data_IF_086490552761
#
_entry.id   IF_086490552761
#
_cell.length_a   1.000
_cell.length_b   1.000
_cell.length_c   1.000
_cell.angle_alpha   90.00
_cell.angle_beta   90.00
_cell.angle_gamma   90.00
#
_symmetry.space_group_name_H-M   'P 1'
#
loop_
_entity.id
_entity.type
_entity.pdbx_description
1 polymer ?
#
# COMPACT_ATOMS: atom_id res chain seq x y z
N UNK A 1 -0.65 50.73 -40.58
CA UNK A 1 0.06 50.44 -39.73
C UNK A 1 -0.04 49.57 -38.16
N UNK A 2 -1.45 49.98 -37.70
CA UNK A 2 -1.66 50.12 -36.26
C UNK A 2 -2.95 48.67 -36.08
N UNK A 3 -3.06 47.89 -37.73
CA UNK A 3 -3.81 46.54 -37.55
C UNK A 3 -3.38 45.29 -37.54
N UNK A 4 -2.03 45.13 -37.77
CA UNK A 4 -0.94 44.05 -37.65
C UNK A 4 -0.33 43.65 -35.94
N UNK A 5 -0.25 45.23 -35.50
CA UNK A 5 0.29 45.20 -34.09
C UNK A 5 -0.61 44.60 -33.27
N UNK A 6 -1.99 44.85 -33.52
CA UNK A 6 -3.20 44.50 -32.36
C UNK A 6 -3.26 42.51 -33.24
N UNK A 7 -3.52 41.83 -34.12
CA UNK A 7 -3.49 41.34 -34.24
C UNK A 7 -2.32 39.95 -33.81
N UNK A 8 -0.82 40.24 -33.63
CA UNK A 8 0.28 39.81 -33.35
C UNK A 8 0.64 39.37 -31.54
N UNK A 9 -0.38 40.94 -31.05
CA UNK A 9 -0.61 41.10 -29.39
C UNK A 9 -1.06 39.50 -29.14
N UNK A 10 -2.61 39.91 -30.02
CA UNK A 10 -3.44 38.95 -29.54
C UNK A 10 -3.16 37.55 -29.95
N UNK A 11 -2.04 36.75 -30.59
CA UNK A 11 -2.03 35.74 -30.99
C UNK A 11 -0.80 35.38 -30.05
N UNK A 12 0.08 36.35 -29.50
CA UNK A 12 1.27 35.93 -28.46
C UNK A 12 0.38 36.01 -27.37
N UNK A 13 -0.83 36.18 -26.47
CA UNK A 13 -1.61 36.03 -25.67
C UNK A 13 -2.09 34.79 -25.11
N UNK A 14 -2.63 34.37 -26.58
CA UNK A 14 -3.08 33.09 -27.31
C UNK A 14 -2.24 32.02 -26.37
N UNK A 15 -0.99 32.07 -26.66
CA UNK A 15 0.24 30.88 -27.16
C UNK A 15 0.81 30.68 -25.24
N UNK A 16 1.10 32.41 -24.56
CA UNK A 16 1.16 32.09 -23.51
C UNK A 16 -0.15 31.84 -22.32
N UNK A 17 -1.29 31.64 -22.66
CA UNK A 17 -2.30 31.15 -22.01
C UNK A 17 -2.21 29.51 -22.20
N UNK A 18 -1.71 29.09 -23.42
CA UNK A 18 -2.03 27.55 -24.08
C UNK A 18 -0.53 27.16 -22.98
N UNK A 19 0.08 27.54 -23.01
CA UNK A 19 1.53 27.23 -21.98
C UNK A 19 1.24 27.38 -20.98
N UNK A 20 0.57 28.17 -19.89
CA UNK A 20 0.16 28.04 -18.78
C UNK A 20 -0.69 26.73 -18.23
N UNK A 21 -2.13 26.39 -19.25
CA UNK A 21 -2.29 24.80 -19.23
C UNK A 21 -2.19 23.79 -19.32
N UNK A 22 -1.04 23.48 -20.06
CA UNK A 22 0.13 21.98 -19.66
C UNK A 22 1.11 22.13 -18.76
N UNK A 23 1.42 22.84 -18.00
CA UNK A 23 1.92 22.67 -16.76
C UNK A 23 1.68 22.29 -15.81
N UNK A 24 0.19 21.84 -15.29
CA UNK A 24 -0.69 21.15 -14.36
C UNK A 24 -0.21 19.39 -14.90
N UNK A 25 1.42 19.19 -14.40
CA UNK A 25 1.68 17.81 -13.90
C UNK A 25 0.73 17.87 -12.62
N UNK A 26 0.60 16.82 -12.82
CA UNK A 26 -0.72 15.97 -11.26
C UNK A 26 0.62 15.30 -11.12
N UNK A 27 0.90 15.82 -10.30
CA UNK A 27 2.02 15.90 -8.91
C UNK A 27 1.62 14.30 -8.46
N UNK A 28 1.44 13.26 -8.75
CA UNK A 28 1.38 11.76 -7.98
C UNK A 28 2.13 11.72 -6.58
N UNK A 29 1.42 11.39 -5.44
CA UNK A 29 2.70 11.54 -4.20
C UNK A 29 2.60 10.11 -4.15
N UNK A 30 3.95 9.43 -4.30
CA UNK A 30 4.27 8.08 -3.35
C UNK A 30 5.18 7.98 -2.30
N UNK A 31 4.28 7.18 -1.89
CA UNK A 31 4.89 6.85 -0.79
C UNK A 31 5.49 5.33 -0.58
N UNK A 32 6.54 4.89 0.17
CA UNK A 32 7.12 4.07 0.28
C UNK A 32 7.32 3.35 1.87
N UNK A 33 6.51 1.73 2.40
CA UNK A 33 6.47 1.68 3.71
C UNK A 33 7.12 0.68 3.72
N UNK A 34 8.18 0.71 4.80
CA UNK A 34 8.71 -1.20 4.67
C UNK A 34 8.30 -1.38 6.39
N UNK A 35 7.96 -2.80 6.11
CA UNK A 35 7.30 -3.44 7.58
C UNK A 35 8.04 -4.57 7.57
N UNK A 36 8.51 -4.79 9.16
CA UNK A 36 8.78 -6.03 9.45
C UNK A 36 8.37 -6.19 10.78
N UNK A 37 7.42 -7.60 10.52
CA UNK A 37 7.62 -7.91 11.98
C UNK A 37 8.45 -8.86 12.48
N UNK A 38 8.21 -8.39 14.09
CA UNK A 38 8.87 -8.84 15.39
C UNK A 38 8.87 -9.81 15.62
N UNK A 39 7.88 -10.68 15.63
CA UNK A 39 7.75 -12.06 16.04
C UNK A 39 7.10 -13.18 15.04
N UNK A 40 7.33 -14.64 15.54
CA UNK A 40 6.42 -15.31 14.80
C UNK A 40 5.20 -15.42 14.06
N UNK A 41 5.06 -14.14 13.38
CA UNK A 41 3.49 -13.44 13.04
C UNK A 41 2.55 -14.79 12.47
N UNK A 42 3.22 -15.90 11.72
CA UNK A 42 2.47 -16.90 11.00
C UNK A 42 2.08 -18.30 11.39
N UNK A 43 1.86 -18.55 12.43
CA UNK A 43 1.08 -19.95 12.70
C UNK A 43 0.21 -20.18 14.31
N UNK A 44 -0.56 -19.57 14.69
CA UNK A 44 -1.33 -19.61 15.88
C UNK A 44 -1.87 -20.67 15.58
N UNK A 45 -2.39 -20.95 14.49
CA UNK A 45 -3.39 -22.33 14.18
C UNK A 45 -3.03 -22.76 12.90
N UNK A 46 -3.09 -23.97 12.80
CA UNK A 46 -2.71 -24.91 11.28
C UNK A 46 -4.36 -25.83 11.49
N UNK A 47 -5.15 -25.79 10.05
CA UNK A 47 -5.44 -27.07 9.83
C UNK A 47 -5.77 -27.52 8.90
N UNK A 48 -5.55 -28.87 8.71
CA UNK A 48 -5.61 -28.98 7.16
C UNK A 48 -6.78 -29.93 7.08
N UNK A 49 -7.51 -30.07 5.92
CA UNK A 49 -8.53 -30.14 5.01
C UNK A 49 -8.26 -31.40 4.32
N UNK A 50 -7.29 -32.85 4.98
CA UNK A 50 -6.72 -33.64 3.98
C UNK A 50 -6.19 -33.09 2.97
N UNK A 51 -6.21 -33.42 1.66
CA UNK A 51 -5.07 -33.28 0.37
C UNK A 51 -5.56 -31.64 -0.45
N UNK A 52 -6.99 -31.19 0.16
CA UNK A 52 -8.11 -30.45 -0.41
C UNK A 52 -7.44 -28.71 -0.06
N UNK A 53 -6.70 -28.73 0.87
CA UNK A 53 -6.75 -27.17 1.87
C UNK A 53 -6.15 -27.31 2.90
N UNK A 54 -5.50 -26.27 3.56
CA UNK A 54 -4.55 -26.10 4.74
C UNK A 54 -5.14 -24.83 4.70
N UNK A 55 -5.44 -24.52 5.79
CA UNK A 55 -6.34 -23.41 6.86
C UNK A 55 -5.09 -22.87 7.41
N UNK A 56 -4.47 -21.62 7.79
CA UNK A 56 -3.75 -21.00 8.34
C UNK A 56 -4.45 -20.10 9.70
N UNK A 57 -4.39 -19.63 10.74
CA UNK A 57 -4.98 -18.35 11.63
C UNK A 57 -3.39 -17.33 11.61
N UNK A 58 -3.14 -16.35 11.39
CA UNK A 58 -2.30 -15.29 11.53
C UNK A 58 -2.36 -14.33 12.81
N UNK A 59 -1.92 -13.85 13.71
CA UNK A 59 -1.60 -12.83 14.13
C UNK A 59 -0.06 -12.60 14.33
N UNK A 60 0.13 -11.04 14.31
CA UNK A 60 1.37 -10.73 14.38
C UNK A 60 1.32 -8.90 14.68
N UNK A 61 2.55 -8.79 14.98
CA UNK A 61 2.69 -7.36 15.26
C UNK A 61 4.13 -7.21 14.80
N UNK A 62 4.53 -5.85 13.90
CA UNK A 62 5.48 -5.76 12.96
C UNK A 62 5.69 -4.11 13.30
N UNK A 63 6.98 -3.71 13.14
CA UNK A 63 7.53 -2.18 13.03
C UNK A 63 7.19 -1.47 11.63
N UNK A 64 6.69 -0.55 11.49
CA UNK A 64 7.23 0.22 9.97
C UNK A 64 7.66 1.36 9.81
N UNK A 65 7.83 1.73 8.96
CA UNK A 65 8.51 3.49 8.88
C UNK A 65 8.20 3.34 7.06
N UNK A 66 7.65 4.72 6.66
CA UNK A 66 7.51 5.28 5.54
C UNK A 66 8.75 6.31 5.16
N UNK A 67 8.77 6.59 3.73
CA UNK A 67 9.78 7.10 3.08
C UNK A 67 9.78 8.68 3.71
N UNK A 68 8.81 9.14 4.23
CA UNK A 68 8.58 10.31 4.66
C UNK A 68 9.39 10.63 6.46
N UNK A 69 9.72 9.63 6.81
CA UNK A 69 10.33 9.39 7.99
C UNK A 69 9.30 8.94 9.27
N UNK A 70 8.28 8.69 9.05
CA UNK A 70 7.52 8.38 10.21
C UNK A 70 7.46 7.17 10.13
N UNK A 71 6.95 6.69 11.67
CA UNK A 71 7.33 5.29 12.05
C UNK A 71 6.18 4.58 12.76
N UNK A 72 6.12 3.56 13.36
CA UNK A 72 5.30 3.23 14.52
C UNK A 72 5.02 1.71 14.87
N UNK A 73 4.22 1.33 15.13
CA UNK A 73 4.07 -0.06 15.44
C UNK A 73 2.83 -0.58 14.26
N UNK A 74 2.43 -2.13 13.98
CA UNK A 74 1.14 -2.26 13.19
C UNK A 74 0.96 -3.69 14.12
N UNK A 75 -0.58 -4.17 14.00
CA UNK A 75 -1.06 -5.24 14.33
C UNK A 75 -1.52 -6.03 13.97
N UNK A 76 -1.75 -7.00 13.36
CA UNK A 76 -2.62 -7.81 12.01
C UNK A 76 -3.20 -9.01 12.43
N UNK A 77 -4.25 -9.38 12.16
CA UNK A 77 -5.08 -10.40 12.56
C UNK A 77 -5.47 -11.32 10.96
N UNK A 78 -5.60 -11.92 10.82
CA UNK A 78 -6.21 -12.81 9.27
C UNK A 78 -5.84 -14.10 9.28
N UNK A 79 -5.72 -14.77 8.42
CA UNK A 79 -6.16 -15.97 7.53
C UNK A 79 -5.14 -16.52 6.31
N UNK A 80 -4.60 -17.38 6.04
CA UNK A 80 -3.82 -17.90 4.94
C UNK A 80 -4.91 -19.28 4.76
N UNK A 81 -5.33 -19.40 3.28
CA UNK A 81 -6.16 -20.78 2.87
C UNK A 81 -4.86 -21.17 1.56
N UNK A 82 -4.17 -22.11 1.64
CA UNK A 82 -3.72 -22.81 0.48
C UNK A 82 -4.24 -24.01 0.26
N UNK A 83 -4.63 -23.98 -1.04
CA UNK A 83 -5.24 -25.23 -2.34
C UNK A 83 -3.76 -25.67 -2.87
N UNK A 84 -4.13 -26.53 -3.51
CA UNK A 84 -3.17 -27.05 -4.97
C UNK A 84 -3.68 -26.35 -6.07
N UNK A 85 -4.85 -26.06 -6.34
CA UNK A 85 -5.66 -24.99 -7.39
C UNK A 85 -5.21 -23.92 -7.60
N UNK A 86 -5.78 -23.31 -6.32
CA UNK A 86 -5.36 -21.34 -5.93
C UNK A 86 -4.30 -20.73 -5.57
N UNK A 87 -3.34 -21.80 -4.92
CA UNK A 87 -2.51 -21.42 -4.23
C UNK A 87 -2.12 -21.05 -3.00
N UNK A 88 -2.22 -20.01 -3.08
CA UNK A 88 -2.37 -19.36 -0.87
C UNK A 88 -3.28 -17.86 -0.99
N UNK A 89 -4.19 -18.07 -0.80
CA UNK A 89 -5.08 -16.37 -0.26
C UNK A 89 -5.05 -16.25 0.99
N UNK A 90 -4.29 -15.20 0.69
CA UNK A 90 -4.19 -14.50 2.23
C UNK A 90 -4.97 -12.95 2.64
N UNK A 91 -5.53 -12.95 3.62
CA UNK A 91 -6.57 -11.71 4.35
C UNK A 91 -6.21 -11.24 5.44
N UNK A 92 -5.38 -10.05 5.74
CA UNK A 92 -5.13 -9.83 7.12
C UNK A 92 -5.62 -8.50 7.04
N UNK A 93 -6.28 -8.26 8.47
CA UNK A 93 -6.72 -6.62 8.80
C UNK A 93 -5.62 -6.28 9.86
N UNK A 94 -5.18 -5.14 9.71
CA UNK A 94 -3.95 -4.82 10.07
C UNK A 94 -4.49 -3.40 10.59
N UNK A 95 -4.07 -2.89 12.30
CA UNK A 95 -3.86 -1.65 12.98
C UNK A 95 -2.66 -1.06 13.14
N UNK A 96 -2.68 0.19 12.06
CA UNK A 96 -1.60 0.60 12.78
C UNK A 96 -1.45 2.10 13.37
N UNK A 97 -0.27 2.16 13.90
CA UNK A 97 -0.09 3.37 14.59
C UNK A 97 1.36 4.36 14.87
N UNK A 98 0.93 5.64 14.71
CA UNK A 98 2.40 6.23 14.67
C UNK A 98 2.84 6.93 16.09
N UNK A 99 4.27 7.39 16.13
CA UNK A 99 4.72 7.65 17.63
C UNK A 99 3.78 9.04 17.89
N UNK A 100 3.05 9.96 17.06
CA UNK A 100 1.80 10.77 17.58
C UNK A 100 0.53 9.95 17.96
N UNK A 101 0.38 9.07 17.85
CA UNK A 101 -0.55 8.19 18.12
C UNK A 101 -1.32 8.17 17.18
N UNK A 102 -1.57 8.51 15.77
CA UNK A 102 -2.56 8.54 15.05
C UNK A 102 -2.36 7.50 14.37
N UNK A 103 -3.61 6.73 14.53
CA UNK A 103 -4.27 5.29 13.58
C UNK A 103 -4.95 5.09 12.20
N UNK A 104 -4.52 4.19 12.07
CA UNK A 104 -4.82 3.95 10.57
C UNK A 104 -5.63 2.11 10.67
N UNK A 105 -6.28 1.93 9.62
CA UNK A 105 -6.70 0.24 9.05
C UNK A 105 -7.08 0.14 8.19
N UNK A 106 -6.11 -0.90 7.96
CA UNK A 106 -5.78 -1.49 6.45
C UNK A 106 -5.97 -2.89 6.37
N UNK A 107 -6.52 -3.21 5.33
CA UNK A 107 -6.71 -4.96 4.72
C UNK A 107 -5.40 -4.71 3.79
N UNK A 108 -5.29 -6.22 4.30
CA UNK A 108 -3.46 -6.74 3.32
C UNK A 108 -4.25 -7.88 2.56
N UNK A 109 -4.68 -8.23 1.09
CA UNK A 109 -4.95 -9.49 0.09
C UNK A 109 -3.73 -9.76 -0.81
N UNK A 110 -3.42 -10.58 -0.67
CA UNK A 110 -2.81 -11.66 -1.86
C UNK A 110 -3.25 -13.05 -2.03
N UNK A 111 -3.07 -13.20 -3.56
CA UNK A 111 -2.88 -14.59 -3.94
C UNK A 111 -1.85 -14.61 -4.85
N UNK A 112 -1.12 -15.41 -4.59
CA UNK A 112 0.34 -16.03 -4.95
C UNK A 112 0.62 -18.04 -4.80
N UNK A 113 0.92 -18.48 -5.50
CA UNK A 113 1.60 -19.82 -5.83
C UNK A 113 2.47 -20.10 -4.73
N UNK A 114 3.07 -19.24 -4.12
CA UNK A 114 3.99 -19.61 -3.10
C UNK A 114 3.49 -18.72 -1.69
N UNK A 115 4.01 -19.28 -0.83
CA UNK A 115 3.53 -19.22 0.01
C UNK A 115 4.17 -17.88 1.05
N UNK A 116 5.84 -18.36 0.99
CA UNK A 116 6.54 -17.60 1.39
C UNK A 116 7.07 -16.25 1.19
N UNK A 117 6.61 -16.28 -0.20
CA UNK A 117 6.74 -14.79 -1.63
C UNK A 117 5.82 -14.22 -1.67
N UNK A 118 5.61 -13.30 -2.50
CA UNK A 118 3.91 -12.99 -3.45
C UNK A 118 4.28 -11.04 -3.24
N UNK A 119 3.45 -10.79 -3.95
CA UNK A 119 2.94 -9.49 -4.09
C UNK A 119 1.16 -9.56 -3.93
N UNK A 120 0.91 -8.76 -3.31
CA UNK A 120 -0.38 -8.27 -2.98
C UNK A 120 -1.25 -6.96 -2.96
N UNK A 121 -1.94 -6.50 -2.35
CA UNK A 121 -2.34 -4.99 -2.65
C UNK A 121 -2.57 -4.93 -0.79
N UNK A 122 -2.56 -3.64 -0.60
CA UNK A 122 -3.11 -2.91 0.78
C UNK A 122 -4.35 -2.24 0.35
N UNK A 123 -5.16 -2.28 0.69
CA UNK A 123 -6.62 -1.31 0.99
C UNK A 123 -6.83 -0.15 2.30
N UNK A 124 -6.48 0.71 2.85
CA UNK A 124 -6.66 1.44 3.51
C UNK A 124 -8.09 1.92 3.92
N UNK A 125 -8.89 1.57 5.03
CA UNK A 125 -10.05 1.33 4.73
C UNK A 125 -10.73 2.80 6.40
N UNK A 126 -9.44 3.05 6.74
CA UNK A 126 -9.40 4.42 7.92
C UNK A 126 -8.08 5.36 8.08
N UNK A 127 -8.20 6.26 8.18
CA UNK A 127 -7.05 7.03 8.43
C UNK A 127 -7.16 7.73 9.62
N UNK A 128 -6.41 8.17 10.70
CA UNK A 128 -6.48 9.38 11.18
C UNK A 128 -5.29 10.53 11.31
N UNK A 129 -5.30 11.48 11.17
CA UNK A 129 -4.34 12.48 11.10
C UNK A 129 -4.13 12.97 9.66
N UNK A 130 -2.65 12.47 9.65
CA UNK A 130 -1.67 12.49 8.41
C UNK A 130 -2.38 11.09 7.21
N UNK A 131 -2.99 9.96 8.20
CA UNK A 131 -2.80 9.02 7.69
C UNK A 131 -5.00 9.22 6.50
N UNK A 132 -5.29 9.64 7.19
CA UNK A 132 -6.57 10.20 6.54
C UNK A 132 -6.80 10.29 4.69
N UNK A 133 -5.50 10.72 4.12
CA UNK A 133 -5.05 10.69 2.42
C UNK A 133 -4.99 9.26 2.14
N UNK A 134 -4.16 8.30 3.32
CA UNK A 134 -4.07 6.94 2.49
C UNK A 134 -5.37 6.61 2.19
N UNK A 135 -6.59 6.62 2.28
CA UNK A 135 -7.83 5.78 2.19
C UNK A 135 -7.92 6.14 0.20
N UNK A 136 -7.31 7.20 -0.08
CA UNK A 136 -7.89 7.72 -1.81
C UNK A 136 -6.03 6.66 -2.12
N UNK A 137 -5.30 6.29 -1.24
CA UNK A 137 -3.77 5.84 -2.16
C UNK A 137 -4.47 4.32 -2.73
N UNK A 138 -3.79 3.91 -3.80
CA UNK A 138 -3.96 2.44 -4.61
C UNK A 138 -1.80 1.97 -3.72
N UNK A 139 -2.25 0.81 -3.09
CA UNK A 139 -1.18 0.10 -2.83
C UNK A 139 -0.72 -1.21 -2.92
N UNK A 140 0.46 -1.00 -3.17
CA UNK A 140 0.48 -2.67 -3.69
C UNK A 140 2.09 -2.91 -2.37
N UNK A 141 2.23 -4.04 -2.21
CA UNK A 141 3.26 -4.67 -1.76
C UNK A 141 4.12 -6.07 -2.09
N UNK A 142 4.86 -6.07 -1.49
CA UNK A 142 5.75 -7.28 -2.19
C UNK A 142 5.96 -8.02 -0.35
N UNK A 143 5.93 -9.51 -0.25
CA UNK A 143 6.68 -9.79 1.05
C UNK A 143 7.49 -11.02 0.44
N UNK A 144 8.31 -11.01 1.77
CA UNK A 144 9.44 -12.21 1.52
C UNK A 144 9.35 -13.05 2.95
N UNK A 145 9.34 -14.00 3.30
CA UNK A 145 9.60 -14.96 4.32
C UNK A 145 10.96 -15.13 5.06
N UNK A 146 11.68 -14.04 5.61
CA UNK A 146 13.24 -14.26 5.75
C UNK A 146 13.43 -15.55 7.34
N UNK A 147 13.92 -16.93 7.47
CA UNK A 147 13.72 -17.57 8.64
C UNK A 147 12.24 -17.36 9.62
N UNK A 148 11.07 -17.41 8.50
CA UNK A 148 10.06 -17.41 9.59
C UNK A 148 9.21 -15.94 9.63
N UNK A 149 10.57 -14.87 9.98
CA UNK A 149 9.74 -13.12 9.39
C UNK A 149 9.51 -13.02 8.67
N UNK A 150 8.40 -11.99 8.31
CA UNK A 150 7.61 -11.64 6.90
C UNK A 150 8.31 -10.15 6.89
N UNK A 151 9.15 -9.80 6.01
CA UNK A 151 10.01 -8.26 5.54
C UNK A 151 8.80 -8.09 4.48
N UNK A 152 8.43 -6.86 4.22
CA UNK A 152 7.28 -6.18 3.41
C UNK A 152 7.56 -4.89 3.01
N UNK A 153 7.60 -4.82 1.61
CA UNK A 153 7.85 -3.13 1.45
C UNK A 153 6.38 -2.94 0.48
N UNK A 154 5.93 -1.61 0.60
CA UNK A 154 4.65 -1.14 0.30
C UNK A 154 5.48 -0.11 -0.93
N UNK A 155 4.73 -0.17 -1.57
CA UNK A 155 4.86 1.59 -2.87
C UNK A 155 2.96 2.04 -2.24
N UNK A 156 2.70 2.93 -2.28
CA UNK A 156 1.41 3.52 -2.83
C UNK A 156 1.60 4.77 -3.45
N UNK A 157 0.81 5.11 -4.06
CA UNK A 157 0.19 5.99 -5.13
C UNK A 157 -0.71 6.78 -4.82
N UNK A 158 -1.43 8.13 -4.68
CA UNK A 158 -1.87 8.99 -4.92
C UNK A 158 -2.64 8.47 -6.08
N UNK A 159 -4.33 8.97 -6.06
CA UNK A 159 -5.12 8.97 -7.58
C UNK A 159 -4.95 9.73 -7.74
#
# INVERSE_FOLDING_TARGET
MSNNIIKSMKFFSLILTSIYFFCYSVFTKEITIDIFFVSDAIDNKVMKFGNILTYRQTEGTATWKDSEGDYGLLKCMGNYVTTKKEGTILNNYCQGTNRNKESFWLIMNRNSDDFETGVGRIIYIKGEGKFKEYEKFKCVYAVELIEGLAVIKQKCNSK
#
